data_IF_353297199121
#
_entry.id   IF_353297199121
#
_cell.length_a   1.000
_cell.length_b   1.000
_cell.length_c   1.000
_cell.angle_alpha   90.00
_cell.angle_beta   90.00
_cell.angle_gamma   90.00
#
_symmetry.space_group_name_H-M   'P 1'
#
loop_
_entity.id
_entity.type
_entity.pdbx_description
1 polymer ?
#
# COMPACT_ATOMS: atom_id res chain seq x y z
N UNK A 1 -17.31 -39.34 -11.74
CA UNK A 1 -17.62 -38.47 -12.23
C UNK A 1 -16.60 -37.41 -12.06
N UNK A 2 -15.91 -36.65 -12.90
CA UNK A 2 -15.12 -35.41 -11.86
C UNK A 2 -15.88 -34.83 -12.41
N UNK A 3 -15.55 -33.73 -11.19
CA UNK A 3 -16.60 -32.53 -11.67
C UNK A 3 -15.40 -31.35 -11.93
N UNK A 4 -15.91 -30.64 -13.13
CA UNK A 4 -14.80 -29.96 -13.27
C UNK A 4 -15.08 -28.61 -12.59
N UNK A 5 -14.15 -27.76 -12.54
CA UNK A 5 -14.53 -26.93 -11.43
C UNK A 5 -15.24 -25.54 -12.26
N UNK A 6 -16.27 -25.12 -11.56
CA UNK A 6 -16.42 -23.82 -12.42
C UNK A 6 -16.11 -22.81 -11.92
N UNK A 7 -15.43 -22.38 -13.00
CA UNK A 7 -14.66 -20.61 -12.75
C UNK A 7 -15.34 -19.91 -11.44
N UNK A 8 -14.64 -19.50 -10.89
CA UNK A 8 -15.49 -18.16 -9.80
C UNK A 8 -15.53 -17.01 -10.55
N UNK A 9 -16.39 -16.50 -11.50
CA UNK A 9 -16.37 -15.16 -12.22
C UNK A 9 -16.84 -14.22 -10.77
N UNK A 10 -15.94 -13.17 -10.98
CA UNK A 10 -16.52 -12.08 -10.26
C UNK A 10 -17.01 -10.66 -10.90
N UNK A 11 -18.09 -10.56 -10.27
CA UNK A 11 -18.64 -8.87 -11.14
C UNK A 11 -17.72 -7.82 -10.88
N UNK A 12 -17.31 -6.92 -11.33
CA UNK A 12 -16.91 -5.24 -11.21
C UNK A 12 -18.16 -4.38 -11.31
N UNK A 13 -18.04 -3.61 -10.17
CA UNK A 13 -19.53 -2.47 -10.33
C UNK A 13 -18.08 -1.17 -10.58
N UNK A 14 -17.79 -0.57 -11.72
CA UNK A 14 -17.28 0.41 -12.30
C UNK A 14 -17.87 1.82 -12.22
N UNK A 15 -17.93 2.54 -11.34
CA UNK A 15 -18.79 4.27 -10.90
C UNK A 15 -17.34 4.99 -12.13
N UNK A 16 -17.67 5.72 -12.89
CA UNK A 16 -17.13 6.26 -13.45
C UNK A 16 -16.63 7.79 -13.09
N UNK A 17 -16.66 7.82 -12.27
CA UNK A 17 -16.10 9.41 -11.26
C UNK A 17 -14.80 9.14 -10.27
N UNK A 18 -14.04 9.96 -10.66
CA UNK A 18 -12.50 9.71 -9.86
C UNK A 18 -13.09 9.19 -8.12
N UNK A 19 -12.18 8.28 -8.25
CA UNK A 19 -10.85 7.73 -6.70
C UNK A 19 -11.94 6.75 -5.80
N UNK A 20 -12.91 5.91 -5.92
CA UNK A 20 -12.88 4.68 -5.29
C UNK A 20 -13.17 3.66 -6.16
N UNK A 21 -12.61 2.88 -5.79
CA UNK A 21 -12.78 1.03 -6.47
C UNK A 21 -13.22 0.62 -5.17
N UNK A 22 -14.90 0.01 -4.90
CA UNK A 22 -15.27 -0.73 -3.89
C UNK A 22 -15.61 -1.88 -4.55
N UNK A 23 -14.61 -3.32 -4.15
CA UNK A 23 -14.47 -4.57 -5.00
C UNK A 23 -15.21 -5.83 -3.99
N UNK A 24 -16.57 -5.30 -4.03
CA UNK A 24 -17.45 -6.31 -3.44
C UNK A 24 -17.31 -7.68 -4.39
N UNK A 25 -17.32 -8.99 -3.58
CA UNK A 25 -17.31 -10.02 -4.27
C UNK A 25 -18.26 -11.09 -3.86
N UNK A 26 -19.08 -11.31 -4.47
CA UNK A 26 -20.27 -12.51 -4.07
C UNK A 26 -20.15 -13.31 -5.18
N UNK A 27 -20.28 -14.75 -4.49
CA UNK A 27 -20.13 -15.93 -5.11
C UNK A 27 -21.52 -16.03 -6.08
N UNK A 28 -21.49 -16.32 -7.22
CA UNK A 28 -22.22 -17.08 -8.26
C UNK A 28 -22.41 -18.49 -7.99
N UNK A 29 -22.05 -19.28 -7.35
CA UNK A 29 -22.52 -20.14 -6.95
C UNK A 29 -24.30 -20.23 -6.54
N UNK A 30 -24.92 -19.40 -6.21
CA UNK A 30 -25.94 -19.50 -6.06
C UNK A 30 -27.40 -19.21 -7.06
N UNK A 31 -26.52 -18.96 -7.98
CA UNK A 31 -27.03 -18.21 -9.56
C UNK A 31 -26.92 -18.52 -10.72
N UNK A 32 -27.42 -20.08 -11.26
CA UNK A 32 -26.58 -20.69 -12.35
C UNK A 32 -27.23 -19.86 -13.95
N UNK A 33 -28.27 -19.03 -13.86
CA UNK A 33 -28.84 -18.04 -14.89
C UNK A 33 -27.28 -17.75 -15.38
N UNK A 34 -26.36 -16.62 -15.38
CA UNK A 34 -25.67 -15.78 -15.34
C UNK A 34 -24.35 -16.50 -16.80
N UNK A 35 -24.59 -16.61 -17.29
CA UNK A 35 -23.28 -16.54 -18.65
C UNK A 35 -24.12 -16.92 -19.95
N UNK A 36 -24.31 -15.62 -20.79
CA UNK A 36 -23.10 -15.68 -22.03
C UNK A 36 -23.01 -14.41 -22.50
N UNK A 37 -22.01 -13.66 -22.85
CA UNK A 37 -21.70 -12.87 -23.95
C UNK A 37 -22.00 -11.21 -23.70
N UNK A 38 -20.67 -10.51 -23.68
CA UNK A 38 -20.85 -9.12 -24.04
C UNK A 38 -21.87 -8.70 -24.58
N UNK A 39 -23.03 -8.00 -23.40
CA UNK A 39 -23.82 -6.66 -23.56
C UNK A 39 -24.52 -6.67 -22.70
N UNK A 40 -23.83 -6.24 -20.92
CA UNK A 40 -23.98 -5.62 -19.68
C UNK A 40 -23.70 -4.32 -19.37
N UNK A 41 -23.68 -3.47 -20.46
CA UNK A 41 -23.69 -2.18 -20.30
C UNK A 41 -25.42 -1.90 -19.44
N UNK A 42 -25.10 -1.81 -18.11
CA UNK A 42 -26.29 -1.96 -17.96
C UNK A 42 -26.96 -0.41 -18.03
N UNK A 43 -27.98 -0.32 -19.12
CA UNK A 43 -28.55 0.76 -19.69
C UNK A 43 -29.15 1.80 -18.80
N UNK A 44 -29.54 1.02 -17.20
CA UNK A 44 -30.24 1.65 -16.67
C UNK A 44 -29.51 2.25 -15.01
N UNK A 45 -28.17 2.53 -14.89
CA UNK A 45 -27.30 2.41 -14.16
C UNK A 45 -26.47 3.79 -14.46
N UNK A 46 -27.18 4.85 -14.09
CA UNK A 46 -26.42 5.44 -14.09
C UNK A 46 -25.89 6.39 -12.84
N UNK A 47 -25.07 6.63 -12.51
CA UNK A 47 -24.48 7.81 -11.60
C UNK A 47 -24.89 8.81 -11.42
N UNK A 48 -25.81 9.38 -10.19
CA UNK A 48 -26.20 10.35 -10.24
C UNK A 48 -25.99 11.19 -10.00
N UNK A 49 -24.29 11.38 -10.23
CA UNK A 49 -23.32 11.99 -8.91
C UNK A 49 -23.44 12.33 -8.05
N UNK A 50 -21.93 12.54 -7.18
CA UNK A 50 -22.19 13.00 -6.01
C UNK A 50 -22.33 14.31 -5.99
N UNK A 51 -23.61 14.96 -5.86
CA UNK A 51 -24.10 16.71 -5.57
C UNK A 51 -23.03 16.80 -4.69
N UNK A 52 -21.90 17.72 -4.83
CA UNK A 52 -21.56 18.53 -4.14
C UNK A 52 -22.43 19.16 -2.76
N UNK A 53 -22.07 18.30 -1.54
CA UNK A 53 -22.32 19.03 -0.22
C UNK A 53 -22.36 20.23 0.55
N UNK A 54 -23.61 20.88 0.52
CA UNK A 54 -23.48 22.02 0.93
C UNK A 54 -22.86 22.43 2.23
N UNK A 55 -22.34 23.66 2.33
CA UNK A 55 -21.27 23.86 3.92
C UNK A 55 -22.36 24.90 4.00
N UNK A 56 -22.53 24.95 5.19
CA UNK A 56 -22.83 23.88 6.25
C UNK A 56 -24.01 22.76 5.96
N UNK A 57 -23.96 21.65 6.27
CA UNK A 57 -25.20 20.78 6.17
C UNK A 57 -25.06 19.19 7.70
N UNK A 58 -25.92 18.71 7.06
CA UNK A 58 -25.48 17.02 7.86
C UNK A 58 -25.51 15.79 7.03
N UNK A 59 -24.36 15.30 7.72
CA UNK A 59 -23.97 13.93 6.69
C UNK A 59 -24.04 12.74 8.24
N UNK A 60 -25.07 11.50 8.10
CA UNK A 60 -24.97 10.83 8.41
C UNK A 60 -25.17 10.82 10.10
N UNK A 61 -25.92 11.84 10.19
CA UNK A 61 -26.01 12.48 11.78
C UNK A 61 -25.15 13.65 12.61
N UNK A 62 -24.26 13.96 11.76
CA UNK A 62 -23.02 15.14 11.93
C UNK A 62 -23.02 15.86 10.99
N UNK A 63 -23.22 16.95 11.87
CA UNK A 63 -23.38 18.61 11.66
C UNK A 63 -22.54 18.94 10.71
N UNK A 64 -21.63 19.01 9.41
CA UNK A 64 -20.68 19.40 8.86
C UNK A 64 -20.54 21.59 8.52
N UNK A 65 -19.50 21.58 9.15
CA UNK A 65 -18.81 22.89 9.14
C UNK A 65 -17.51 22.97 8.77
N UNK A 66 -17.29 24.24 8.36
CA UNK A 66 -16.10 24.13 8.08
C UNK A 66 -14.83 24.51 9.01
N UNK A 67 -15.09 25.38 9.88
CA UNK A 67 -14.26 25.19 11.33
C UNK A 67 -14.42 24.23 12.46
N UNK A 68 -14.91 23.12 11.69
CA UNK A 68 -14.94 21.90 12.80
C UNK A 68 -14.60 20.83 11.85
N UNK A 69 -13.76 20.93 10.70
CA UNK A 69 -13.23 19.91 9.79
C UNK A 69 -12.37 18.92 11.29
N UNK A 70 -11.23 19.60 11.33
CA UNK A 70 -10.40 18.61 12.53
C UNK A 70 -11.64 18.21 14.02
N UNK A 71 -12.12 18.50 14.42
CA UNK A 71 -13.25 17.48 15.16
C UNK A 71 -14.01 16.41 14.23
N UNK A 72 -14.41 16.68 13.45
CA UNK A 72 -15.16 16.08 12.55
C UNK A 72 -14.35 15.24 11.91
N UNK A 73 -13.66 15.48 11.30
CA UNK A 73 -12.20 14.27 10.91
C UNK A 73 -11.72 13.56 12.33
N UNK A 74 -11.52 13.56 13.38
CA UNK A 74 -11.17 13.13 14.66
C UNK A 74 -12.31 11.91 15.30
N UNK A 75 -13.51 12.69 15.26
CA UNK A 75 -14.62 11.30 15.81
C UNK A 75 -15.17 10.76 14.58
N UNK A 76 -14.85 11.01 13.58
CA UNK A 76 -14.99 9.71 12.48
C UNK A 76 -14.08 8.99 11.72
N UNK A 77 -12.47 9.29 12.42
CA UNK A 77 -11.68 8.62 12.89
C UNK A 77 -12.03 7.20 13.90
N UNK A 78 -12.00 8.10 15.08
CA UNK A 78 -12.39 7.34 16.59
C UNK A 78 -13.72 6.15 16.41
N UNK A 79 -15.02 7.23 15.75
CA UNK A 79 -16.15 6.28 16.46
C UNK A 79 -17.00 6.46 14.53
N UNK A 80 -16.60 6.23 12.90
CA UNK A 80 -17.18 6.63 12.24
C UNK A 80 -18.93 6.76 12.22
N UNK A 81 -19.76 7.64 12.04
CA UNK A 81 -21.44 7.43 12.08
C UNK A 81 -21.75 6.49 11.14
N UNK A 82 -20.95 5.82 10.31
CA UNK A 82 -21.40 5.48 9.23
C UNK A 82 -20.02 4.70 8.80
N UNK A 83 -20.24 3.12 8.79
CA UNK A 83 -19.69 2.26 8.57
C UNK A 83 -20.09 1.18 6.94
N UNK A 84 -20.03 0.97 5.76
CA UNK A 84 -20.43 0.38 4.94
C UNK A 84 -20.15 -1.27 5.05
N UNK A 85 -21.35 -1.81 5.05
CA UNK A 85 -21.62 -3.76 5.11
C UNK A 85 -20.31 -4.02 4.10
N UNK A 86 -19.15 -4.78 4.46
CA UNK A 86 -18.24 -5.49 3.80
C UNK A 86 -17.03 -4.54 3.96
N UNK A 87 -17.03 -3.42 4.43
CA UNK A 87 -15.94 -1.98 3.79
C UNK A 87 -15.32 -2.52 5.35
N UNK A 88 -13.75 -2.88 4.96
CA UNK A 88 -12.56 -3.17 5.76
C UNK A 88 -11.93 -1.72 6.35
N UNK A 89 -12.47 -0.67 5.48
CA UNK A 89 -11.63 0.63 5.90
C UNK A 89 -12.22 1.54 6.79
N UNK A 90 -11.60 2.00 8.28
CA UNK A 90 -12.53 2.28 9.11
C UNK A 90 -11.65 4.13 8.53
N UNK A 91 -11.17 4.25 7.82
CA UNK A 91 -10.97 5.97 7.16
C UNK A 91 -12.31 6.06 6.36
N UNK A 92 -13.10 5.13 5.56
CA UNK A 92 -14.02 5.25 4.57
C UNK A 92 -14.85 6.47 4.82
N UNK A 93 -15.28 6.80 6.31
CA UNK A 93 -16.31 8.00 6.23
C UNK A 93 -15.84 9.42 6.14
N UNK A 94 -14.39 9.53 6.72
CA UNK A 94 -13.51 10.66 6.30
C UNK A 94 -13.08 10.84 4.94
N UNK A 95 -12.69 9.96 4.31
CA UNK A 95 -12.35 10.17 2.84
C UNK A 95 -13.64 10.34 1.72
N UNK A 96 -14.79 9.82 2.27
CA UNK A 96 -16.35 9.98 1.48
C UNK A 96 -16.53 11.69 1.74
N UNK A 97 -16.40 11.73 3.37
CA UNK A 97 -16.39 13.30 3.27
C UNK A 97 -15.22 14.17 2.26
N UNK A 98 -14.58 13.74 2.19
CA UNK A 98 -13.72 14.45 1.59
C UNK A 98 -13.81 14.94 0.13
N UNK A 99 -14.42 13.67 -0.37
CA UNK A 99 -14.93 13.36 -1.67
C UNK A 99 -16.51 14.39 -1.96
N UNK A 100 -17.49 13.95 -1.36
CA UNK A 100 -18.51 15.07 -1.34
C UNK A 100 -17.82 16.62 -1.07
N UNK A 101 -17.73 16.99 -0.17
CA UNK A 101 -17.45 18.36 -0.09
C UNK A 101 -17.18 18.84 -1.19
N UNK A 102 -17.32 20.07 -1.61
CA UNK A 102 -17.00 21.30 -2.59
C UNK A 102 -15.46 21.22 -2.58
N UNK A 103 -14.75 21.46 -4.11
CA UNK A 103 -13.40 21.47 -3.91
C UNK A 103 -12.93 22.92 -2.95
N UNK A 104 -13.74 24.07 -2.77
CA UNK A 104 -12.84 24.90 -1.91
C UNK A 104 -12.83 24.39 -0.64
N UNK A 105 -13.72 23.43 0.01
CA UNK A 105 -13.59 22.93 1.36
C UNK A 105 -12.46 21.61 1.54
N UNK A 106 -12.06 20.77 0.29
CA UNK A 106 -11.42 20.00 0.10
C UNK A 106 -9.63 20.19 0.84
N UNK A 107 -9.19 21.31 0.69
CA UNK A 107 -7.54 20.97 1.08
C UNK A 107 -7.82 21.87 2.82
N UNK A 108 -8.98 22.05 3.23
CA UNK A 108 -9.18 22.59 4.62
C UNK A 108 -9.25 21.34 5.59
N UNK A 109 -10.03 20.33 4.74
CA UNK A 109 -10.51 19.31 5.65
C UNK A 109 -9.01 18.24 5.61
N UNK A 110 -8.57 18.04 4.50
CA UNK A 110 -7.28 17.73 4.44
C UNK A 110 -5.93 18.04 5.52
N UNK A 111 -5.86 19.60 5.62
CA UNK A 111 -5.08 20.16 6.42
C UNK A 111 -5.47 19.75 8.18
N UNK A 112 -6.94 19.74 7.97
CA UNK A 112 -6.92 19.17 9.62
C UNK A 112 -7.24 17.71 9.79
N UNK A 113 -6.44 16.98 9.11
CA UNK A 113 -6.49 15.80 9.36
C UNK A 113 -5.22 15.36 9.11
N UNK A 114 -4.01 16.19 8.66
CA UNK A 114 -2.72 16.55 9.08
C UNK A 114 -2.40 16.44 10.45
N UNK A 115 -3.08 17.14 11.73
CA UNK A 115 -3.19 17.95 12.51
C UNK A 115 -3.73 16.21 13.82
N UNK A 116 -4.27 15.66 13.30
CA UNK A 116 -4.45 14.12 13.13
C UNK A 116 -3.16 13.06 13.33
N UNK A 117 -2.38 13.51 12.63
CA UNK A 117 -1.30 12.45 12.36
C UNK A 117 -0.49 12.29 13.56
N UNK A 118 -0.74 12.27 14.78
CA UNK A 118 -0.07 12.17 15.93
C UNK A 118 -0.81 12.46 16.99
N UNK A 119 -2.09 12.14 16.63
CA UNK A 119 -3.18 12.43 17.39
C UNK A 119 -2.84 11.29 18.80
N UNK A 120 -3.34 11.61 20.35
CA UNK A 120 -2.83 10.68 21.26
C UNK A 120 -4.15 9.05 21.09
N UNK A 121 -5.25 9.16 20.38
CA UNK A 121 -5.35 8.01 20.35
C UNK A 121 -4.99 7.17 18.86
N UNK A 122 -4.12 6.08 19.34
CA UNK A 122 -3.51 5.48 17.95
C UNK A 122 -4.65 5.18 16.77
N UNK A 123 -6.00 5.09 16.87
CA UNK A 123 -6.81 4.40 16.07
C UNK A 123 -7.02 5.93 15.45
N UNK A 124 -7.25 7.51 15.85
CA UNK A 124 -7.02 8.17 15.33
C UNK A 124 -5.78 8.57 14.22
N UNK A 125 -4.87 8.64 14.93
CA UNK A 125 -3.39 8.34 14.17
C UNK A 125 -3.41 7.63 12.73
N UNK A 126 -3.45 6.44 13.25
CA UNK A 126 -3.49 5.22 12.20
C UNK A 126 -4.71 5.34 10.72
N UNK A 127 -6.03 6.47 10.89
CA UNK A 127 -6.55 6.30 10.47
C UNK A 127 -6.17 7.63 9.46
N UNK A 128 -5.73 8.67 10.32
CA UNK A 128 -5.04 9.69 9.32
C UNK A 128 -4.32 9.47 8.42
N UNK A 129 -3.36 8.19 8.91
CA UNK A 129 -1.85 8.00 7.81
C UNK A 129 -2.81 7.15 6.90
N UNK A 130 -3.78 6.27 6.60
CA UNK A 130 -4.35 5.88 6.08
C UNK A 130 -5.21 6.52 4.89
N UNK A 131 -5.93 7.69 5.40
CA UNK A 131 -6.75 8.68 4.98
C UNK A 131 -5.56 9.35 3.66
N UNK A 132 -4.27 9.41 4.41
CA UNK A 132 -3.08 9.96 3.20
C UNK A 132 -3.01 9.04 1.98
N UNK A 133 -2.73 7.55 2.27
CA UNK A 133 -2.79 6.55 1.49
C UNK A 133 -3.45 6.64 0.45
N UNK A 134 -4.93 6.54 0.90
CA UNK A 134 -6.14 6.81 -0.07
C UNK A 134 -6.26 8.02 -0.76
N UNK A 135 -6.06 9.56 -0.15
CA UNK A 135 -6.29 10.43 -0.42
C UNK A 135 -4.91 11.46 -0.72
N UNK A 136 -4.04 10.71 -1.95
CA UNK A 136 -2.46 11.22 -1.92
C UNK A 136 -2.36 12.30 -2.39
N UNK A 137 -3.64 12.92 -2.68
CA UNK A 137 -3.28 14.81 -3.32
C UNK A 137 -4.28 15.48 -2.44
N UNK A 138 -4.60 15.42 -1.10
CA UNK A 138 -4.78 15.90 0.21
C UNK A 138 -3.80 16.49 0.39
N UNK A 139 -4.28 18.19 0.85
CA UNK A 139 -3.01 18.81 1.31
C UNK A 139 -2.74 18.53 3.12
N UNK A 140 -1.84 18.72 3.17
CA UNK A 140 -1.23 18.48 4.68
C UNK A 140 -0.38 17.07 4.36
N UNK A 141 -0.42 16.37 3.17
CA UNK A 141 0.27 15.49 2.94
C UNK A 141 2.14 15.74 3.76
N UNK A 142 1.74 16.62 3.15
CA UNK A 142 3.76 16.93 2.98
C UNK A 142 4.18 16.95 4.79
N UNK A 143 3.48 16.67 5.79
CA UNK A 143 3.81 16.54 6.89
C UNK A 143 4.39 15.16 7.64
N UNK A 144 4.07 14.28 6.61
CA UNK A 144 4.01 12.63 6.48
C UNK A 144 5.49 12.42 6.92
N UNK A 145 6.33 13.14 5.85
CA UNK A 145 7.60 13.48 5.68
C UNK A 145 8.36 13.72 7.06
N UNK A 146 7.73 15.02 7.44
CA UNK A 146 8.46 15.65 8.54
C UNK A 146 8.51 14.78 10.13
N UNK A 147 6.95 14.43 10.12
CA UNK A 147 6.82 13.11 11.28
C UNK A 147 7.47 12.01 10.99
N UNK A 148 7.63 11.66 9.88
CA UNK A 148 8.48 10.06 9.68
C UNK A 148 9.84 10.48 10.18
N UNK A 149 10.60 11.19 9.77
CA UNK A 149 11.69 11.79 10.17
C UNK A 149 11.94 12.04 12.09
N UNK A 150 10.79 12.64 12.54
CA UNK A 150 10.81 13.45 13.88
C UNK A 150 10.26 12.48 14.86
N UNK A 151 9.24 11.66 14.76
CA UNK A 151 8.84 10.45 15.14
C UNK A 151 9.12 9.28 14.82
N UNK A 152 9.41 8.50 13.64
CA UNK A 152 9.07 7.51 13.48
C UNK A 152 9.89 6.43 14.44
N UNK A 153 10.69 6.87 14.91
CA UNK A 153 11.37 5.59 15.98
C UNK A 153 9.94 5.56 17.52
N UNK A 154 9.63 6.63 17.77
CA UNK A 154 8.32 6.61 18.57
C UNK A 154 7.18 6.00 18.07
N UNK A 155 7.01 5.95 16.88
CA UNK A 155 5.62 5.42 16.03
C UNK A 155 6.00 3.87 15.91
N UNK A 156 7.33 3.24 15.70
CA UNK A 156 7.75 2.26 15.73
C UNK A 156 7.33 1.61 16.98
N UNK A 157 6.84 1.77 18.20
CA UNK A 157 6.79 1.20 19.24
C UNK A 157 5.35 0.73 19.62
N UNK A 158 4.60 1.71 18.84
CA UNK A 158 2.98 1.57 18.51
C UNK A 158 2.57 1.02 17.56
N UNK A 159 2.01 -0.43 18.11
CA UNK A 159 1.26 -1.30 17.42
C UNK A 159 0.07 -0.73 16.69
N UNK A 160 -0.57 -0.97 15.56
CA UNK A 160 -1.68 -0.43 15.04
C UNK A 160 -3.25 -1.31 15.65
N UNK A 161 -3.55 -0.53 15.73
CA UNK A 161 -4.93 -0.63 16.99
C UNK A 161 -5.84 -1.63 15.76
N UNK A 162 -5.63 -1.79 15.00
CA UNK A 162 -7.16 -2.07 13.68
C UNK A 162 -6.15 -3.19 13.15
N UNK A 163 -4.67 -3.83 12.84
CA UNK A 163 -3.54 -4.59 12.34
C UNK A 163 -2.54 -5.23 13.26
N UNK A 164 -2.44 -5.86 14.05
CA UNK A 164 -1.38 -6.13 15.61
C UNK A 164 0.45 -6.38 14.51
N UNK A 165 -0.39 -6.81 13.60
CA UNK A 165 1.23 -7.40 12.61
C UNK A 165 1.83 -5.90 12.42
N UNK A 166 1.25 -4.93 12.34
CA UNK A 166 1.79 -3.30 11.83
C UNK A 166 2.17 -2.66 13.31
N UNK A 167 3.00 -1.37 12.98
CA UNK A 167 3.20 -0.19 13.78
C UNK A 167 2.42 0.74 13.02
N UNK A 168 2.87 2.01 13.61
CA UNK A 168 2.12 3.25 13.56
C UNK A 168 3.35 3.82 12.27
N UNK A 169 4.74 3.21 12.63
CA UNK A 169 5.71 3.35 11.89
C UNK A 169 5.34 3.21 10.44
N UNK A 170 5.29 1.77 10.55
CA UNK A 170 4.25 1.23 9.05
C UNK A 170 3.52 1.86 8.45
N UNK A 171 2.57 2.06 8.70
CA UNK A 171 1.36 3.19 8.18
C UNK A 171 1.91 4.06 7.48
N UNK A 172 2.66 4.98 8.56
CA UNK A 172 3.06 6.41 8.38
C UNK A 172 3.97 5.83 6.73
N UNK A 173 4.75 4.82 6.80
CA UNK A 173 6.01 5.10 5.62
C UNK A 173 4.96 4.34 4.19
N UNK A 174 3.71 3.65 4.65
CA UNK A 174 2.74 3.23 3.68
C UNK A 174 2.56 4.31 3.50
N UNK A 175 1.98 5.31 3.88
CA UNK A 175 1.34 6.78 3.26
C UNK A 175 2.60 7.20 2.39
N UNK A 176 3.66 7.03 3.09
CA UNK A 176 4.88 7.92 1.84
C UNK A 176 5.09 7.34 0.77
N UNK A 177 5.25 6.16 0.39
CA UNK A 177 5.60 5.57 -0.91
C UNK A 177 5.15 5.95 -2.06
N UNK A 178 3.82 6.61 -2.39
CA UNK A 178 3.36 7.17 -3.79
C UNK A 178 4.35 8.62 -3.54
N UNK A 179 4.43 9.63 -2.22
CA UNK A 179 4.98 10.53 -2.52
C UNK A 179 6.43 10.74 -2.83
N UNK A 180 7.17 9.68 -2.27
CA UNK A 180 8.30 9.34 -2.29
C UNK A 180 8.88 9.33 -3.48
N UNK A 181 8.06 8.11 -4.74
CA UNK A 181 8.05 7.99 -6.00
C UNK A 181 7.90 9.00 -6.73
N UNK A 182 7.40 9.61 -6.56
CA UNK A 182 6.34 11.10 -6.83
C UNK A 182 7.77 12.32 -7.81
N UNK A 183 7.44 12.06 -9.16
CA UNK A 183 8.17 12.86 -9.92
C UNK A 183 7.52 14.58 -10.79
N UNK A 184 7.86 14.92 -10.43
CA UNK A 184 7.85 16.92 -11.28
C UNK A 184 8.20 16.51 -12.41
N UNK A 185 7.54 17.93 -13.46
CA UNK A 185 7.65 17.78 -14.49
C UNK A 185 9.12 18.06 -15.04
N UNK A 186 9.62 18.57 -14.65
CA UNK A 186 11.37 18.42 -14.96
C UNK A 186 11.62 16.61 -15.10
N UNK A 187 11.32 15.97 -13.95
CA UNK A 187 11.17 14.49 -13.64
C UNK A 187 12.46 14.57 -12.60
N UNK A 188 12.09 15.52 -11.95
CA UNK A 188 12.80 16.00 -10.22
C UNK A 188 11.36 14.82 -9.43
N UNK A 189 12.51 14.47 -8.13
CA UNK A 189 11.79 13.58 -7.35
C UNK A 189 10.56 15.25 -6.23
N UNK A 190 9.65 14.73 -5.94
CA UNK A 190 8.96 15.71 -5.36
C UNK A 190 9.02 16.09 -4.14
N UNK A 191 9.57 14.78 -2.98
CA UNK A 191 9.70 14.54 -2.22
C UNK A 191 11.10 13.94 -1.84
N UNK A 192 12.37 14.28 -2.28
CA UNK A 192 13.22 13.64 -2.13
C UNK A 192 13.86 12.95 -0.74
N UNK A 193 13.13 13.44 0.11
CA UNK A 193 13.60 13.49 1.80
C UNK A 193 12.06 11.93 1.88
N UNK A 194 11.39 11.89 1.69
CA UNK A 194 10.14 10.74 2.01
C UNK A 194 10.70 9.67 1.16
N UNK A 195 11.39 9.89 -0.17
CA UNK A 195 12.59 8.54 -0.94
C UNK A 195 13.11 8.17 0.17
N UNK A 196 14.14 9.14 0.46
CA UNK A 196 14.93 8.73 1.38
C UNK A 196 15.28 7.70 2.63
N UNK A 197 13.82 8.54 3.34
CA UNK A 197 13.29 7.38 4.59
C UNK A 197 12.92 6.22 3.65
N UNK A 198 12.19 6.03 2.55
CA UNK A 198 11.52 4.44 2.29
C UNK A 198 12.26 3.75 1.68
N UNK A 199 13.98 4.17 1.31
CA UNK A 199 15.41 3.40 1.03
C UNK A 199 15.79 3.16 2.53
N UNK A 200 15.59 3.96 3.36
CA UNK A 200 16.35 3.38 4.56
C UNK A 200 15.42 2.14 5.64
N UNK A 201 14.20 2.92 5.37
CA UNK A 201 13.10 1.75 5.88
C UNK A 201 13.63 0.07 4.78
N UNK A 202 13.80 0.06 3.57
CA UNK A 202 13.95 -1.40 2.98
C UNK A 202 15.66 -1.63 3.39
N UNK A 203 16.30 -1.06 3.51
CA UNK A 203 17.78 -1.21 4.35
C UNK A 203 17.90 -1.72 5.92
N UNK A 204 16.57 -1.19 6.16
CA UNK A 204 16.48 -1.79 7.71
C UNK A 204 15.43 -3.11 7.51
N UNK A 205 15.01 -3.82 6.75
CA UNK A 205 15.00 -4.55 6.03
C UNK A 205 12.98 -4.78 6.18
N UNK A 206 12.32 -2.93 6.53
CA UNK A 206 11.23 -3.40 6.18
C UNK A 206 10.63 -3.11 4.66
N UNK A 207 9.40 -3.55 4.84
CA UNK A 207 8.86 -3.36 3.26
C UNK A 207 7.32 -2.93 3.30
N UNK A 208 7.16 -1.78 3.56
CA UNK A 208 5.72 -0.88 3.96
C UNK A 208 5.24 -0.98 2.20
N UNK A 209 3.66 -1.81 2.22
CA UNK A 209 3.14 -1.41 1.38
C UNK A 209 3.83 -1.89 0.10
N UNK A 210 4.91 -3.14 -0.15
CA UNK A 210 5.67 -3.72 -0.89
C UNK A 210 6.36 -3.05 -1.95
N UNK A 211 6.86 -1.77 -0.96
CA UNK A 211 7.76 -0.72 -1.44
C UNK A 211 9.15 -1.41 -2.32
N UNK A 212 9.58 -2.24 -2.08
CA UNK A 212 10.57 -3.33 -2.68
C UNK A 212 10.49 -2.97 -3.91
N UNK A 213 9.04 -3.58 -4.26
CA UNK A 213 8.55 -3.79 -5.57
C UNK A 213 8.89 -2.56 -6.69
N UNK A 214 8.41 -1.65 -6.26
CA UNK A 214 8.59 -0.38 -6.57
C UNK A 214 9.90 0.69 -7.03
N UNK A 215 10.86 0.22 -6.08
CA UNK A 215 12.23 0.03 -6.48
C UNK A 215 12.50 -0.96 -7.46
N UNK A 216 12.67 -2.21 -7.10
CA UNK A 216 12.32 -2.71 -8.54
C UNK A 216 12.29 -2.43 -9.94
N UNK A 217 11.08 -1.81 -9.47
CA UNK A 217 10.48 -1.63 -10.93
C UNK A 217 11.42 -0.31 -11.31
N UNK A 218 11.81 1.01 -10.65
CA UNK A 218 12.00 2.33 -11.25
C UNK A 218 13.72 2.32 -10.82
N UNK A 219 14.35 1.70 -10.05
CA UNK A 219 15.52 1.73 -9.18
C UNK A 219 16.34 -0.13 -8.90
N UNK A 220 16.12 -0.42 -9.85
CA UNK A 220 16.89 -2.02 -9.91
C UNK A 220 18.17 -1.75 -9.71
N UNK A 221 19.22 -0.96 -10.62
CA UNK A 221 20.76 -0.53 -9.97
C UNK A 221 20.49 -0.37 -8.64
N UNK A 222 20.14 0.50 -8.01
CA UNK A 222 19.81 1.03 -6.26
C UNK A 222 19.59 -0.69 -5.56
N UNK A 223 18.78 -1.53 -6.10
CA UNK A 223 17.97 -3.09 -5.60
C UNK A 223 19.17 -3.71 -5.58
N UNK A 224 19.55 -4.05 -6.53
CA UNK A 224 20.74 -4.90 -6.68
C UNK A 224 22.30 -4.50 -5.94
N UNK A 225 22.31 -3.07 -5.73
CA UNK A 225 23.38 -2.90 -4.76
C UNK A 225 23.40 -3.04 -3.37
N UNK A 226 21.42 -3.11 -2.76
CA UNK A 226 21.80 -3.17 -1.99
C UNK A 226 21.05 -4.51 -1.02
N UNK A 227 20.55 -5.41 -2.10
CA UNK A 227 19.88 -6.50 -1.85
C UNK A 227 20.49 -7.48 -0.40
N UNK A 228 22.16 -7.53 -0.26
CA UNK A 228 22.66 -8.08 0.48
C UNK A 228 22.16 -7.69 1.96
N UNK A 229 22.38 -6.06 2.16
CA UNK A 229 22.05 -5.36 3.53
C UNK A 229 20.54 -5.10 3.51
N UNK A 230 19.93 -5.59 2.69
CA UNK A 230 18.29 -5.54 3.24
C UNK A 230 17.98 -7.10 3.41
N UNK A 231 18.68 -8.56 3.12
CA UNK A 231 18.58 -9.54 3.27
C UNK A 231 18.92 -9.89 4.82
N UNK A 232 20.48 -9.37 5.03
CA UNK A 232 20.76 -9.08 6.24
C UNK A 232 19.91 -8.95 7.43
N UNK A 233 19.43 -7.29 6.95
CA UNK A 233 18.64 -6.99 8.17
C UNK A 233 17.03 -6.95 7.87
N UNK A 234 16.72 -8.38 6.91
CA UNK A 234 15.37 -8.59 6.84
C UNK A 234 15.14 -10.38 6.15
N UNK A 235 16.03 -11.20 6.70
CA UNK A 235 16.05 -12.17 6.63
C UNK A 235 14.62 -13.36 5.65
N UNK A 236 13.94 -12.82 6.13
CA UNK A 236 12.44 -12.66 5.49
C UNK A 236 12.50 -12.99 3.96
N UNK A 237 13.13 -11.76 3.79
CA UNK A 237 13.39 -10.96 2.55
C UNK A 237 14.03 -11.96 1.44
N UNK A 238 14.39 -12.28 1.58
CA UNK A 238 15.35 -13.69 0.71
C UNK A 238 14.27 -14.23 -0.32
N UNK A 239 12.91 -14.85 -0.40
CA UNK A 239 11.82 -14.54 -1.32
C UNK A 239 12.09 -13.74 -2.43
N UNK A 240 11.28 -12.84 -1.45
CA UNK A 240 11.20 -10.85 -2.69
C UNK A 240 12.38 -10.78 -3.30
N UNK A 241 13.95 -10.92 -3.08
CA UNK A 241 15.25 -10.35 -3.59
C UNK A 241 15.31 -11.91 -4.35
N UNK A 242 15.22 -12.69 -4.65
CA UNK A 242 14.93 -13.99 -5.63
C UNK A 242 14.30 -13.54 -6.88
N UNK A 243 12.38 -13.37 -6.31
CA UNK A 243 12.19 -12.95 -6.98
C UNK A 243 11.91 -11.81 -7.85
N UNK A 244 12.59 -10.62 -7.23
CA UNK A 244 12.68 -9.39 -8.05
C UNK A 244 13.96 -9.49 -8.92
N UNK A 245 15.17 -10.40 -8.68
CA UNK A 245 16.29 -10.29 -9.50
C UNK A 245 16.43 -11.40 -10.14
N UNK A 246 15.19 -12.25 -10.45
CA UNK A 246 14.75 -13.16 -11.69
C UNK A 246 15.03 -12.77 -12.53
N UNK A 247 14.66 -11.55 -13.51
CA UNK A 247 14.39 -10.61 -14.75
C UNK A 247 15.90 -10.07 -15.24
N UNK A 248 17.22 -10.24 -14.34
CA UNK A 248 18.21 -9.79 -14.58
C UNK A 248 19.10 -10.95 -15.53
N UNK A 249 20.09 -10.75 -16.37
CA UNK A 249 21.35 -11.05 -16.48
C UNK A 249 22.01 -12.43 -15.00
N UNK A 250 21.48 -13.49 -16.02
CA UNK A 250 22.44 -14.65 -15.47
C UNK A 250 23.28 -14.15 -14.02
N UNK A 251 24.61 -13.96 -15.11
CA UNK A 251 25.88 -13.32 -14.46
C UNK A 251 25.55 -12.18 -12.94
N UNK A 252 24.82 -11.25 -13.56
CA UNK A 252 24.40 -10.38 -12.47
C UNK A 252 23.57 -11.15 -11.19
N UNK A 253 23.02 -12.16 -11.49
CA UNK A 253 21.62 -12.38 -10.25
C UNK A 253 22.95 -13.07 -9.36
N UNK A 254 23.75 -13.78 -9.96
CA UNK A 254 24.51 -14.99 -9.52
C UNK A 254 25.78 -14.15 -8.16
N UNK A 255 26.34 -12.89 -8.90
CA UNK A 255 27.08 -12.31 -7.52
C UNK A 255 26.09 -12.37 -6.49
N UNK A 256 24.64 -11.44 -6.63
CA UNK A 256 24.05 -11.35 -5.71
C UNK A 256 23.86 -12.59 -5.02
N UNK A 257 23.29 -13.33 -5.37
CA UNK A 257 22.77 -14.98 -4.69
C UNK A 257 24.28 -15.59 -3.82
N UNK A 258 25.48 -14.99 -4.47
CA UNK A 258 26.42 -15.54 -3.83
C UNK A 258 26.94 -14.57 -2.67
N UNK A 259 26.66 -13.98 -2.58
CA UNK A 259 27.04 -12.45 -1.81
C UNK A 259 25.56 -12.83 -0.70
N UNK A 260 24.72 -13.42 -1.14
CA UNK A 260 23.20 -13.38 -0.02
C UNK A 260 23.54 -14.75 0.81
N UNK A 261 23.72 -15.50 0.08
CA UNK A 261 24.08 -17.16 0.38
C UNK A 261 25.27 -17.01 1.61
N UNK A 262 26.69 -16.32 1.34
CA UNK A 262 27.36 -15.82 2.44
C UNK A 262 27.12 -15.52 3.95
N UNK A 263 25.99 -14.75 3.59
CA UNK A 263 26.02 -14.22 4.92
C UNK A 263 25.37 -14.91 6.30
N UNK A 264 24.98 -16.58 5.95
CA UNK A 264 24.53 -17.33 6.71
C UNK A 264 24.27 -18.88 6.37
N UNK A 265 24.51 -19.78 7.24
CA UNK A 265 23.73 -20.88 6.78
C UNK A 265 22.00 -21.15 6.83
N UNK A 266 21.88 -20.47 7.29
CA UNK A 266 20.24 -20.22 7.79
C UNK A 266 19.74 -19.72 5.91
N UNK A 267 20.21 -18.51 6.00
CA UNK A 267 20.06 -17.85 4.91
C UNK A 267 20.28 -18.54 3.39
N UNK A 268 21.50 -19.40 3.67
CA UNK A 268 21.90 -19.64 2.39
C UNK A 268 20.54 -21.38 2.37
N UNK A 269 20.26 -21.49 2.97
CA UNK A 269 19.26 -22.66 2.81
C UNK A 269 18.16 -22.08 2.52
N UNK A 270 17.78 -21.13 2.86
CA UNK A 270 16.39 -20.23 2.26
C UNK A 270 16.37 -19.91 1.33
N UNK A 271 17.49 -19.46 0.79
CA UNK A 271 17.75 -19.03 -0.79
C UNK A 271 17.67 -19.98 -1.87
N UNK A 272 18.39 -21.21 -1.52
CA UNK A 272 18.41 -22.69 -1.96
C UNK A 272 17.11 -23.13 -2.13
N UNK A 273 16.06 -23.43 -1.65
CA UNK A 273 15.11 -23.63 -1.37
C UNK A 273 14.53 -22.55 -2.21
N UNK A 274 14.48 -21.50 -2.41
CA UNK A 274 13.83 -20.67 -3.30
C UNK A 274 14.16 -20.68 -4.76
N UNK A 275 15.03 -20.83 -4.92
CA UNK A 275 15.90 -21.12 -6.42
C UNK A 275 15.56 -22.51 -6.88
N UNK A 276 14.77 -23.46 -6.07
CA UNK A 276 14.62 -25.14 -5.84
C UNK A 276 12.95 -24.96 -6.45
N UNK A 277 12.06 -23.87 -6.02
CA UNK A 277 10.81 -23.20 -5.88
C UNK A 277 10.73 -22.52 -7.90
N UNK A 278 11.49 -21.76 -7.53
CA UNK A 278 10.98 -21.28 -8.81
C UNK A 278 11.71 -20.77 -10.14
N UNK A 279 12.84 -21.52 -10.51
CA UNK A 279 13.64 -21.87 -11.36
C UNK A 279 13.48 -23.22 -11.91
N UNK A 280 14.06 -23.35 -13.04
CA UNK A 280 13.39 -25.22 -13.86
C UNK A 280 14.85 -25.58 -14.81
N UNK A 281 15.23 -26.80 -14.94
CA UNK A 281 15.87 -26.95 -15.42
C UNK A 281 17.65 -26.77 -15.77
N UNK A 282 17.88 -26.37 -16.94
CA UNK A 282 19.25 -25.46 -16.83
C UNK A 282 19.45 -24.58 -15.91
N UNK A 283 18.49 -23.52 -16.05
CA UNK A 283 18.72 -22.25 -15.14
C UNK A 283 18.84 -22.75 -13.75
N UNK A 284 18.14 -23.29 -13.14
CA UNK A 284 18.58 -24.33 -11.86
C UNK A 284 19.73 -24.80 -11.94
N UNK A 285 20.16 -25.84 -12.39
CA UNK A 285 21.74 -26.32 -12.40
C UNK A 285 22.76 -25.60 -12.61
N UNK A 286 22.56 -24.47 -13.28
CA UNK A 286 24.11 -23.22 -13.68
C UNK A 286 23.76 -22.53 -12.42
N UNK A 287 22.60 -22.38 -11.35
CA UNK A 287 23.08 -21.38 -10.06
C UNK A 287 23.26 -22.49 -9.35
N UNK A 288 22.84 -22.99 -8.69
CA UNK A 288 23.16 -24.25 -7.89
C UNK A 288 25.07 -24.63 -7.73
N UNK A 289 25.26 -24.79 -8.80
CA UNK A 289 26.86 -24.88 -9.40
C UNK A 289 27.55 -23.70 -9.08
N UNK A 290 26.99 -22.94 -8.96
CA UNK A 290 27.77 -21.57 -9.18
C UNK A 290 27.99 -21.38 -7.06
N UNK A 291 26.69 -21.69 -6.78
CA UNK A 291 26.83 -21.95 -5.38
C UNK A 291 27.40 -22.92 -4.45
N UNK A 292 27.64 -23.91 -4.90
CA UNK A 292 28.22 -24.98 -4.46
C UNK A 292 29.79 -24.41 -4.76
N UNK A 293 30.37 -24.02 -5.54
CA UNK A 293 31.81 -24.07 -6.61
C UNK A 293 32.46 -22.92 -5.76
N UNK A 294 32.39 -21.98 -4.63
CA UNK A 294 32.81 -20.98 -4.30
C UNK A 294 33.29 -21.85 -2.80
N UNK A 295 34.77 -22.03 -3.03
CA UNK A 295 35.54 -21.75 -1.88
C UNK A 295 36.72 -21.23 -2.03
#
# INVERSE_FOLDING_TARGET
>A
MKTTPIPEFKRRYECRCIAHVENASTSLAGNPGAYPGHEFANPGWACAGHPALAVPSELDGVQISAERFRDIARVGFASPPFVPPESEGLAIWVSRLYWILPESFRPALGDAVADLLLDPDARVAVRAMRFYREQRMAMGQERLTEIARDHGARLATITDPDDPRYTLEYQLLSALVLRGFRHDDAGGLIDPEAHELLRQAVLAGKNPDDVIYTFARLELEWLVANAVEIVKNGPERVTEIVYLLRRLPMDQRLVVYRAVADLSPDIRAALLKNIDADFKDEERTQILAHLEGGN
#
